data_IF_842708845553
#
_entry.id   IF_842708845553
#
_cell.length_a   1.000
_cell.length_b   1.000
_cell.length_c   1.000
_cell.angle_alpha   90.00
_cell.angle_beta   90.00
_cell.angle_gamma   90.00
#
_symmetry.space_group_name_H-M   'P 1'
#
loop_
_entity.id
_entity.type
_entity.pdbx_description
1 polymer ?
#
# COMPACT_ATOMS: atom_id res chain seq x y z
N UNK A 1 -37.83 -35.51 40.96
CA UNK A 1 -36.71 -35.86 40.20
C UNK A 1 -35.53 -35.88 40.96
N UNK A 2 -35.47 -37.57 40.33
CA UNK A 2 -34.64 -38.32 41.20
C UNK A 2 -32.74 -38.32 41.01
N UNK A 3 -31.94 -38.72 42.15
CA UNK A 3 -30.59 -38.11 42.17
C UNK A 3 -29.80 -39.33 41.01
N UNK A 4 -30.45 -40.24 40.32
CA UNK A 4 -30.17 -40.91 39.29
C UNK A 4 -30.90 -40.03 37.65
N UNK A 5 -31.85 -39.28 37.95
CA UNK A 5 -32.18 -38.53 36.50
C UNK A 5 -31.22 -37.25 36.53
N UNK A 6 -31.25 -36.85 37.70
CA UNK A 6 -29.71 -35.62 37.69
C UNK A 6 -28.62 -36.04 36.87
N UNK A 7 -27.62 -36.97 37.69
CA UNK A 7 -26.56 -37.65 36.92
C UNK A 7 -26.60 -37.98 35.63
N UNK A 8 -27.94 -38.36 35.00
CA UNK A 8 -28.06 -38.81 33.86
C UNK A 8 -28.08 -37.93 32.94
N UNK A 9 -28.69 -37.06 33.24
CA UNK A 9 -29.15 -35.51 32.75
C UNK A 9 -27.17 -34.78 32.66
N UNK A 10 -26.63 -34.65 33.67
CA UNK A 10 -25.11 -33.99 33.94
C UNK A 10 -24.37 -34.96 32.66
N UNK A 11 -24.54 -36.10 32.84
CA UNK A 11 -23.72 -36.86 31.90
C UNK A 11 -23.63 -36.57 30.66
N UNK A 12 -25.02 -36.77 30.16
CA UNK A 12 -25.48 -35.86 28.78
C UNK A 12 -25.23 -35.25 28.12
N UNK A 13 -25.17 -33.94 28.99
CA UNK A 13 -24.95 -32.70 28.68
C UNK A 13 -23.39 -32.72 28.77
N UNK A 14 -22.45 -33.09 29.27
CA UNK A 14 -21.07 -33.13 29.41
C UNK A 14 -20.76 -33.94 28.03
N UNK A 15 -21.52 -34.64 27.15
CA UNK A 15 -21.08 -35.55 26.30
C UNK A 15 -21.52 -34.53 25.34
N UNK A 16 -22.61 -33.68 24.99
CA UNK A 16 -22.61 -32.57 23.95
C UNK A 16 -21.97 -31.47 23.89
N UNK A 17 -21.65 -31.03 25.07
CA UNK A 17 -20.11 -30.02 25.37
C UNK A 17 -19.09 -30.96 24.73
N UNK A 18 -18.89 -31.84 24.91
CA UNK A 18 -17.43 -32.68 24.56
C UNK A 18 -17.55 -32.75 23.08
N UNK A 19 -18.68 -33.44 22.67
CA UNK A 19 -18.72 -33.41 20.88
C UNK A 19 -18.63 -32.20 20.53
N UNK A 20 -19.41 -31.04 20.67
CA UNK A 20 -18.93 -30.00 20.37
C UNK A 20 -17.62 -28.93 20.03
N UNK A 21 -16.72 -29.40 21.55
CA UNK A 21 -15.92 -28.89 21.89
C UNK A 21 -14.81 -30.06 20.59
N UNK A 22 -15.12 -30.89 20.31
CA UNK A 22 -14.13 -32.46 19.67
C UNK A 22 -14.65 -31.10 18.27
N UNK A 23 -15.68 -31.09 17.36
CA UNK A 23 -16.36 -30.29 16.36
C UNK A 23 -15.69 -29.11 16.19
N UNK A 24 -15.81 -28.34 17.19
CA UNK A 24 -14.53 -27.36 16.96
C UNK A 24 -12.96 -27.49 16.59
N UNK A 25 -12.66 -28.22 17.38
CA UNK A 25 -10.80 -28.74 17.23
C UNK A 25 -10.83 -28.85 16.17
N UNK A 26 -11.64 -30.18 15.74
CA UNK A 26 -11.64 -30.51 14.12
C UNK A 26 -11.11 -29.59 12.90
N UNK A 27 -12.17 -28.32 13.18
CA UNK A 27 -12.47 -27.43 12.08
C UNK A 27 -11.66 -26.20 12.34
N UNK A 28 -10.81 -26.22 13.67
CA UNK A 28 -9.55 -25.36 13.77
C UNK A 28 -8.49 -26.25 13.00
N UNK A 29 -8.07 -27.13 13.17
CA UNK A 29 -7.16 -28.17 12.76
C UNK A 29 -6.97 -27.90 11.03
N UNK A 30 -8.40 -28.57 10.58
CA UNK A 30 -8.75 -28.68 9.04
C UNK A 30 -8.38 -26.76 8.42
N UNK A 31 -8.67 -25.72 9.03
CA UNK A 31 -8.47 -24.39 9.04
C UNK A 31 -6.91 -24.13 9.10
N UNK A 32 -6.24 -24.29 9.63
CA UNK A 32 -4.51 -24.56 10.00
C UNK A 32 -3.62 -25.07 9.04
N UNK A 33 -4.38 -26.27 8.38
CA UNK A 33 -3.87 -27.16 7.70
C UNK A 33 -3.61 -26.47 6.52
N UNK A 34 -5.69 -26.00 5.73
CA UNK A 34 -5.21 -25.14 4.37
C UNK A 34 -4.49 -23.86 4.55
N UNK A 35 -4.77 -23.03 5.46
CA UNK A 35 -3.57 -21.63 5.76
C UNK A 35 -2.48 -22.20 5.46
N UNK A 36 -2.00 -23.00 6.00
CA UNK A 36 -0.35 -23.73 5.76
C UNK A 36 -0.18 -24.23 4.25
N UNK A 37 -0.98 -24.94 3.55
CA UNK A 37 -1.12 -25.00 1.78
C UNK A 37 -0.94 -23.86 1.37
N UNK A 38 -1.83 -22.89 1.44
CA UNK A 38 -2.04 -22.03 0.83
C UNK A 38 -0.57 -21.12 0.58
N UNK A 39 -0.53 -20.84 2.11
CA UNK A 39 1.00 -19.90 2.53
C UNK A 39 1.88 -20.24 1.70
N UNK A 40 2.20 -22.21 1.64
CA UNK A 40 3.62 -22.85 0.82
C UNK A 40 2.99 -22.41 -0.36
N UNK A 41 1.94 -22.42 -1.14
CA UNK A 41 1.67 -22.01 -2.60
C UNK A 41 2.08 -20.46 -2.88
N UNK A 42 1.93 -19.57 -2.28
CA UNK A 42 1.93 -18.24 -2.18
C UNK A 42 3.18 -17.86 -2.55
N UNK A 43 4.43 -18.41 -1.46
CA UNK A 43 5.35 -18.21 -1.04
C UNK A 43 6.29 -18.93 -2.65
N UNK A 44 6.16 -20.47 -2.77
CA UNK A 44 6.79 -20.74 -3.69
C UNK A 44 6.60 -20.57 -5.24
N UNK A 45 4.89 -19.99 -5.46
CA UNK A 45 5.03 -19.03 -6.33
C UNK A 45 5.47 -17.89 -7.21
N UNK A 46 5.78 -17.01 -5.86
CA UNK A 46 6.16 -16.18 -5.86
C UNK A 46 7.75 -15.45 -5.68
N UNK A 47 8.05 -16.75 -4.93
CA UNK A 47 9.57 -16.26 -3.79
C UNK A 47 10.40 -15.81 -5.17
N UNK A 48 10.86 -16.34 -6.22
CA UNK A 48 11.98 -16.13 -7.44
C UNK A 48 11.64 -14.40 -7.35
N UNK A 49 10.55 -13.98 -7.64
CA UNK A 49 10.42 -12.73 -8.11
C UNK A 49 10.51 -11.88 -7.33
N UNK A 50 10.16 -12.26 -6.00
CA UNK A 50 10.03 -10.95 -4.60
C UNK A 50 11.24 -10.79 -4.07
N UNK A 51 11.89 -12.18 -3.98
CA UNK A 51 13.46 -11.99 -3.33
C UNK A 51 14.59 -11.17 -4.50
N UNK A 52 14.15 -11.21 -5.94
CA UNK A 52 14.86 -10.23 -6.82
C UNK A 52 14.70 -9.17 -6.81
N UNK A 53 13.34 -8.94 -6.66
CA UNK A 53 12.53 -7.29 -6.14
C UNK A 53 13.18 -6.75 -4.98
N UNK A 54 13.09 -7.72 -4.00
CA UNK A 54 13.43 -6.92 -2.64
C UNK A 54 14.96 -6.41 -2.61
N UNK A 55 16.05 -7.29 -2.91
CA UNK A 55 16.88 -7.54 -3.26
C UNK A 55 17.77 -6.18 -3.97
N UNK A 56 16.90 -5.86 -5.19
CA UNK A 56 17.07 -4.77 -6.10
C UNK A 56 16.83 -3.97 -5.62
N UNK A 57 15.60 -3.23 -4.45
CA UNK A 57 15.33 -1.91 -3.68
C UNK A 57 16.78 -1.79 -3.20
N UNK A 58 17.49 -3.08 -2.41
CA UNK A 58 18.65 -2.49 -1.61
C UNK A 58 20.07 -2.42 -2.29
N UNK A 59 19.90 -2.37 -4.01
CA UNK A 59 20.92 -2.40 -4.86
C UNK A 59 20.63 -0.90 -5.36
N UNK A 60 21.94 -0.27 -5.35
CA UNK A 60 22.89 0.99 -6.49
C UNK A 60 21.30 2.09 -6.97
N UNK A 61 21.17 3.19 -6.38
CA UNK A 61 20.44 4.33 -6.95
C UNK A 61 19.97 4.40 -8.49
N UNK A 62 20.87 4.08 -9.28
CA UNK A 62 20.96 4.55 -10.37
C UNK A 62 19.57 3.82 -11.60
N UNK A 63 19.44 2.59 -11.03
CA UNK A 63 18.06 2.36 -11.94
C UNK A 63 16.15 2.35 -11.33
N UNK A 64 16.22 3.40 -10.39
CA UNK A 64 15.14 3.40 -9.27
C UNK A 64 13.84 3.32 -10.08
N UNK A 65 13.51 3.67 -11.28
CA UNK A 65 12.42 3.87 -12.43
C UNK A 65 12.24 2.53 -12.66
N UNK A 66 12.70 1.46 -13.26
CA UNK A 66 12.82 0.02 -13.37
C UNK A 66 12.74 -0.62 -12.37
N UNK A 67 13.05 -0.64 -11.08
CA UNK A 67 13.05 -0.88 -9.54
C UNK A 67 11.21 -0.74 -9.16
N UNK A 68 10.91 0.83 -9.03
CA UNK A 68 9.63 0.88 -9.01
C UNK A 68 8.54 0.45 -9.73
N UNK A 69 9.23 0.50 -11.01
CA UNK A 69 7.86 -0.37 -11.99
C UNK A 69 7.74 -1.69 -12.00
N UNK A 70 9.04 -2.50 -11.83
CA UNK A 70 8.98 -4.21 -11.31
C UNK A 70 8.40 -4.69 -9.73
N UNK A 71 8.62 -2.96 -8.94
CA UNK A 71 7.88 -3.51 -7.48
C UNK A 71 6.00 -3.71 -7.82
N UNK A 72 5.65 -1.92 -8.43
CA UNK A 72 4.68 -2.08 -8.70
C UNK A 72 3.65 -3.19 -9.22
N UNK A 73 4.34 -3.81 -10.76
CA UNK A 73 3.74 -4.76 -11.56
C UNK A 73 3.95 -6.26 -10.68
N UNK A 74 4.75 -6.61 -9.63
CA UNK A 74 4.80 -7.58 -9.08
C UNK A 74 3.68 -7.84 -7.52
N UNK A 75 2.96 -6.85 -6.92
CA UNK A 75 2.50 -6.17 -6.18
C UNK A 75 1.37 -6.53 -7.33
N UNK A 76 0.74 -5.74 -8.10
CA UNK A 76 -0.67 -6.33 -8.91
C UNK A 76 -1.19 -7.88 -9.05
N UNK A 77 0.11 -8.32 -9.70
CA UNK A 77 0.17 -9.88 -9.99
C UNK A 77 -0.20 -10.71 -8.80
N UNK A 78 0.22 -10.13 -8.11
CA UNK A 78 0.10 -11.03 -6.09
C UNK A 78 -0.67 -10.46 -5.84
N UNK A 79 -1.93 -9.56 -6.33
CA UNK A 79 -3.48 -8.62 -5.61
C UNK A 79 -4.01 -9.34 -6.16
N UNK A 80 -3.83 -9.55 -7.99
CA UNK A 80 -4.97 -10.70 -8.88
C UNK A 80 -4.91 -12.04 -8.35
N UNK A 81 -3.87 -12.69 -8.08
CA UNK A 81 -3.76 -14.11 -7.54
C UNK A 81 -4.35 -14.10 -6.13
N UNK A 82 -4.26 -13.09 -5.16
CA UNK A 82 -5.20 -13.16 -3.95
C UNK A 82 -6.05 -12.86 -4.18
N UNK A 83 -6.71 -11.98 -5.17
CA UNK A 83 -8.45 -12.00 -5.73
C UNK A 83 -8.98 -13.35 -6.13
N UNK A 84 -8.42 -14.16 -6.93
CA UNK A 84 -8.70 -15.65 -7.66
C UNK A 84 -9.07 -16.43 -6.47
N UNK A 85 -8.42 -16.44 -5.12
CA UNK A 85 -8.52 -17.05 -3.82
C UNK A 85 -9.50 -16.62 -3.10
N UNK A 86 -9.76 -15.39 -3.13
CA UNK A 86 -10.87 -14.57 -2.47
C UNK A 86 -10.95 -13.08 -3.08
N UNK A 87 -12.79 -13.24 -3.17
CA UNK A 87 -12.88 -12.25 -4.14
C UNK A 87 -13.23 -10.33 -3.33
N UNK A 88 -12.81 -10.58 -2.01
CA UNK A 88 -13.11 -9.45 -1.09
C UNK A 88 -11.82 -8.47 -1.79
N UNK A 89 -12.16 -7.19 -2.10
CA UNK A 89 -11.13 -6.37 -2.51
C UNK A 89 -10.08 -5.58 -1.63
N UNK A 90 -10.53 -6.14 -0.46
CA UNK A 90 -10.14 -5.19 0.85
C UNK A 90 -8.53 -5.76 1.37
N UNK A 91 -7.45 -5.20 1.69
CA UNK A 91 -6.62 -5.54 1.94
C UNK A 91 -5.99 -6.69 3.39
N UNK A 92 -7.33 -6.69 4.14
CA UNK A 92 -7.35 -7.24 5.61
C UNK A 92 -7.09 -9.01 5.02
N UNK A 93 -6.14 -9.90 5.52
CA UNK A 93 -6.27 -10.94 5.04
C UNK A 93 -7.31 -12.17 6.04
N UNK A 94 -7.21 -12.80 5.32
CA UNK A 94 -8.63 -14.02 5.38
C UNK A 94 -7.30 -14.99 5.42
N UNK A 95 -7.70 -16.65 6.35
CA UNK A 95 -6.70 -17.54 6.15
C UNK A 95 -6.07 -18.48 5.06
N UNK A 96 -6.87 -17.97 4.37
CA UNK A 96 -6.52 -18.29 2.51
C UNK A 96 -5.27 -17.11 1.84
N UNK A 97 -5.14 -16.18 2.15
CA UNK A 97 -4.58 -14.85 1.63
C UNK A 97 -3.67 -14.25 2.58
N UNK A 98 -3.00 -14.66 3.63
CA UNK A 98 -2.20 -13.87 4.84
C UNK A 98 -0.86 -14.21 3.94
N UNK A 99 -0.32 -15.21 3.09
CA UNK A 99 0.78 -14.85 2.74
C UNK A 99 0.76 -13.58 1.53
N UNK A 100 -0.08 -13.65 0.60
CA UNK A 100 -0.75 -12.61 -0.25
C UNK A 100 -0.53 -11.48 -0.09
N UNK A 101 -1.10 -11.35 1.04
CA UNK A 101 -1.10 -9.53 1.94
C UNK A 101 0.67 -9.32 2.68
N UNK A 102 1.07 -10.19 2.95
CA UNK A 102 2.39 -9.65 4.31
C UNK A 102 3.11 -10.08 2.76
N UNK A 103 3.39 -10.32 0.90
CA UNK A 103 4.10 -10.04 0.54
C UNK A 103 3.80 -8.37 -0.02
N UNK A 104 2.44 -8.24 -0.55
CA UNK A 104 2.05 -7.17 -0.39
C UNK A 104 2.51 -6.02 0.25
N UNK A 105 2.32 -5.82 1.72
CA UNK A 105 2.71 -5.48 2.65
C UNK A 105 4.18 -4.62 2.19
N UNK A 106 5.14 -6.05 2.00
CA UNK A 106 6.76 -5.99 2.65
C UNK A 106 7.18 -4.88 0.74
N UNK A 107 6.56 -5.32 -0.16
CA UNK A 107 6.83 -4.87 -1.14
C UNK A 107 6.26 -3.52 -1.11
N UNK A 108 5.69 -3.39 -0.57
CA UNK A 108 4.58 -1.53 -0.47
C UNK A 108 5.85 -0.57 0.24
N UNK A 109 6.42 -1.50 1.49
CA UNK A 109 7.05 -0.82 2.48
C UNK A 109 8.58 -0.28 1.90
N UNK A 110 9.17 -1.20 1.41
CA UNK A 110 10.21 -1.10 0.34
C UNK A 110 10.38 -0.32 -0.30
N UNK A 111 9.36 -0.39 -1.45
CA UNK A 111 8.90 0.67 -2.64
C UNK A 111 8.98 2.35 -1.71
N UNK A 112 8.44 2.48 -0.92
CA UNK A 112 8.03 3.70 -0.30
C UNK A 112 9.52 4.34 0.38
N UNK A 113 9.81 2.92 0.70
CA UNK A 113 10.84 3.31 1.74
C UNK A 113 12.07 3.84 0.30
N UNK A 114 12.56 2.89 -0.38
CA UNK A 114 13.50 3.19 -1.36
C UNK A 114 13.12 4.19 -1.96
N UNK A 115 11.73 4.97 -2.63
CA UNK A 115 11.48 6.09 -3.59
C UNK A 115 11.70 7.29 -2.13
N UNK A 116 11.40 7.42 -1.71
CA UNK A 116 11.49 8.36 -0.36
C UNK A 116 13.06 8.80 -0.01
N UNK A 117 13.63 7.72 0.04
CA UNK A 117 15.24 7.90 0.11
C UNK A 117 15.79 8.68 -1.43
N UNK A 118 15.37 7.90 -2.02
CA UNK A 118 15.24 8.57 -3.20
C UNK A 118 14.99 10.06 -4.04
N UNK A 119 13.96 10.39 -3.46
CA UNK A 119 13.39 11.72 -3.33
C UNK A 119 13.78 12.58 -2.39
N UNK A 120 14.38 12.27 -1.22
CA UNK A 120 15.17 13.14 0.05
C UNK A 120 16.23 13.71 -0.89
N UNK A 121 17.16 12.78 -1.17
CA UNK A 121 18.29 12.27 -2.40
C UNK A 121 18.42 13.85 -3.30
N UNK A 122 17.05 13.85 -4.21
CA UNK A 122 16.79 14.80 -5.64
C UNK A 122 16.90 16.35 -4.57
N UNK A 123 15.75 16.41 -3.53
CA UNK A 123 15.41 17.32 -2.73
C UNK A 123 17.30 18.56 -2.50
N UNK A 124 17.68 17.12 -1.56
CA UNK A 124 18.73 17.78 -1.06
C UNK A 124 19.93 18.35 -2.05
N UNK A 125 19.75 17.89 -3.33
CA UNK A 125 20.55 18.97 -4.52
C UNK A 125 20.03 19.74 -5.43
N UNK A 126 18.84 20.37 -4.61
CA UNK A 126 18.27 21.68 -5.29
C UNK A 126 18.48 22.62 -4.71
N UNK A 127 19.11 24.03 -5.13
CA UNK A 127 18.93 25.10 -4.87
C UNK A 127 17.72 25.65 -3.61
N UNK A 128 17.79 25.33 -2.22
CA UNK A 128 17.29 25.14 -1.39
C UNK A 128 16.70 26.75 -1.71
N UNK A 129 17.09 27.93 -1.42
CA UNK A 129 16.51 29.36 -1.69
C UNK A 129 15.26 29.62 -2.72
N UNK A 130 15.11 28.25 -3.80
CA UNK A 130 13.49 28.54 -4.52
C UNK A 130 12.70 27.31 -3.81
N UNK A 131 13.39 26.32 -2.73
CA UNK A 131 12.02 26.14 -2.05
C UNK A 131 12.06 26.27 -0.48
N UNK A 132 11.82 26.86 -0.68
CA UNK A 132 11.19 27.90 1.02
C UNK A 132 10.35 26.81 2.02
N UNK A 133 9.62 25.95 1.33
CA UNK A 133 8.30 25.43 2.13
C UNK A 133 8.63 23.42 1.88
N UNK A 134 9.99 23.12 1.37
CA UNK A 134 10.22 21.67 2.10
C UNK A 134 11.62 22.21 2.52
N UNK A 135 12.11 21.57 3.68
CA UNK A 135 12.99 21.58 4.22
C UNK A 135 13.44 19.96 4.62
N UNK A 136 13.88 19.32 5.45
CA UNK A 136 14.41 18.13 5.77
C UNK A 136 13.54 17.41 6.35
N UNK A 137 12.89 18.55 7.63
CA UNK A 137 11.82 17.88 8.67
C UNK A 137 10.46 17.52 7.81
N UNK A 138 10.55 18.28 6.67
CA UNK A 138 9.32 18.00 6.37
C UNK A 138 9.28 17.03 5.39
N UNK A 139 10.59 16.07 4.99
CA UNK A 139 11.06 15.00 3.94
C UNK A 139 10.74 14.24 5.36
N UNK A 140 11.61 13.85 6.76
CA UNK A 140 11.15 12.80 7.25
C UNK A 140 9.86 13.13 8.26
N UNK A 141 9.35 14.16 8.29
CA UNK A 141 7.79 13.84 8.49
C UNK A 141 6.92 12.99 7.17
N UNK A 142 6.95 13.52 6.49
CA UNK A 142 6.22 12.58 4.86
C UNK A 142 6.81 11.43 4.80
N UNK A 143 7.90 11.22 5.46
CA UNK A 143 8.44 9.63 5.17
C UNK A 143 7.75 8.95 6.64
N UNK A 144 7.75 9.24 7.74
CA UNK A 144 6.92 8.55 8.75
C UNK A 144 5.74 8.53 8.54
N UNK A 145 4.48 9.31 7.98
CA UNK A 145 3.62 9.14 7.59
C UNK A 145 2.97 8.46 7.01
N UNK A 146 3.75 8.08 5.98
CA UNK A 146 3.86 7.36 4.36
C UNK A 146 3.80 5.94 5.07
N UNK A 147 5.09 5.70 6.01
CA UNK A 147 5.50 4.42 6.34
C UNK A 147 4.14 4.02 7.15
N UNK A 148 3.80 4.88 8.43
CA UNK A 148 2.62 4.51 9.22
C UNK A 148 1.62 4.13 8.17
N UNK A 149 0.80 5.39 7.44
CA UNK A 149 -0.22 4.93 6.54
C UNK A 149 0.09 3.19 6.11
N UNK A 150 1.16 2.42 5.27
CA UNK A 150 1.23 1.91 4.73
C UNK A 150 1.20 0.26 5.70
N UNK A 151 1.72 0.54 6.89
CA UNK A 151 1.67 -0.57 8.05
C UNK A 151 0.71 -0.53 8.72
N UNK A 152 -0.51 0.45 8.92
CA UNK A 152 -1.40 0.02 9.14
C UNK A 152 -2.51 -0.42 8.41
N UNK A 153 -2.57 -0.58 7.36
CA UNK A 153 -3.27 -0.94 6.33
C UNK A 153 -3.82 -2.65 6.36
N UNK A 154 -2.21 -2.79 6.11
CA UNK A 154 -2.04 -4.28 6.02
C UNK A 154 -1.67 -5.10 7.06
N UNK A 155 -1.30 -4.55 8.47
CA UNK A 155 -0.93 -5.59 9.71
C UNK A 155 -1.82 -4.64 10.42
N UNK A 156 -2.60 -3.49 10.93
CA UNK A 156 -3.42 -3.32 11.62
C UNK A 156 -4.90 -4.12 12.01
N UNK A 157 -4.88 -4.69 13.00
CA UNK A 157 -6.59 -5.93 13.09
C UNK A 157 -7.88 -4.55 12.57
N UNK A 158 -8.80 -4.87 13.55
CA UNK A 158 -10.20 -3.52 13.02
C UNK A 158 -9.85 -2.56 13.08
N UNK A 159 -8.84 -1.83 13.53
CA UNK A 159 -9.23 0.05 13.33
C UNK A 159 -8.40 -0.16 11.63
N UNK A 160 -9.16 0.91 11.44
CA UNK A 160 -9.07 1.34 9.78
C UNK A 160 -8.54 3.03 10.38
N UNK A 161 -7.17 3.40 9.66
CA UNK A 161 -6.99 4.83 9.86
C UNK A 161 -8.44 5.39 8.58
N UNK A 162 -8.41 7.11 9.40
CA UNK A 162 -9.38 7.83 8.62
C UNK A 162 -8.76 8.29 7.15
N UNK A 163 -9.42 7.78 6.68
CA UNK A 163 -9.48 8.35 5.19
C UNK A 163 -8.88 9.82 4.35
N UNK A 164 -9.20 10.64 5.43
CA UNK A 164 -8.59 12.03 5.81
C UNK A 164 -7.43 11.92 5.46
N UNK A 165 -6.50 11.51 6.15
CA UNK A 165 -5.20 11.45 6.32
C UNK A 165 -3.94 10.81 5.62
N UNK A 166 -5.17 9.84 4.63
CA UNK A 166 -3.91 9.59 3.87
C UNK A 166 -4.29 10.60 2.33
N UNK A 167 -5.37 11.04 2.27
CA UNK A 167 -5.51 12.50 1.47
C UNK A 167 -4.57 13.27 1.87
N UNK A 168 -4.31 13.88 3.67
CA UNK A 168 -3.47 15.14 3.87
C UNK A 168 -1.91 14.80 3.41
N UNK A 169 -1.45 13.28 3.24
CA UNK A 169 -0.55 12.50 2.98
C UNK A 169 -0.16 12.87 1.54
N UNK A 170 -1.20 12.55 0.89
CA UNK A 170 -1.29 12.69 -0.89
C UNK A 170 -0.34 14.13 -1.23
N UNK A 171 -1.62 15.08 -0.06
CA UNK A 171 -1.36 16.43 -0.59
C UNK A 171 -0.09 17.35 0.06
N UNK A 172 0.79 16.64 1.07
CA UNK A 172 1.93 16.85 1.11
C UNK A 172 3.08 16.21 -0.11
N UNK A 173 2.79 15.12 -0.58
CA UNK A 173 3.56 14.86 -1.57
C UNK A 173 3.48 14.84 -2.83
N UNK A 174 2.13 16.02 -2.79
CA UNK A 174 2.21 16.97 -4.42
C UNK A 174 2.59 17.94 -4.40
N UNK A 175 3.40 18.50 -3.26
CA UNK A 175 4.27 19.49 -3.32
C UNK A 175 5.58 18.88 -3.70
N UNK A 176 6.25 18.08 -3.11
CA UNK A 176 7.40 17.32 -3.51
C UNK A 176 6.99 17.24 -5.15
N UNK A 177 6.03 16.45 -5.55
CA UNK A 177 6.12 16.51 -7.19
C UNK A 177 5.88 17.35 -7.88
N UNK A 178 5.25 18.73 -7.20
CA UNK A 178 5.36 20.18 -8.14
C UNK A 178 7.00 20.51 -8.43
N UNK A 179 7.45 20.66 -7.32
CA UNK A 179 8.92 20.97 -7.80
C UNK A 179 10.02 19.75 -8.59
N UNK A 180 9.60 18.80 -8.17
CA UNK A 180 10.20 17.59 -9.29
C UNK A 180 9.62 18.23 -10.77
N UNK A 181 8.52 17.95 -11.21
CA UNK A 181 7.75 18.61 -12.28
C UNK A 181 8.17 20.01 -12.93
N UNK A 182 8.19 21.17 -12.08
CA UNK A 182 8.47 21.92 -12.76
C UNK A 182 10.25 22.82 -12.67
N UNK A 183 10.64 21.73 -12.18
CA UNK A 183 12.14 21.88 -12.47
C UNK A 183 12.40 22.57 -11.46
N UNK A 184 12.05 22.92 -9.79
CA UNK A 184 12.35 24.22 -9.39
C UNK A 184 13.26 23.97 -8.40
N UNK A 185 14.39 24.99 -8.34
CA UNK A 185 15.68 25.12 -7.94
C UNK A 185 16.79 23.77 -8.39
N UNK A 186 16.31 23.00 -9.45
CA UNK A 186 16.98 21.99 -10.44
C UNK A 186 18.17 23.01 -10.86
N UNK A 187 19.50 22.15 -10.63
CA UNK A 187 20.55 22.66 -11.57
C UNK A 187 20.88 22.01 -12.95
N UNK A 188 19.45 21.20 -13.36
CA UNK A 188 19.71 21.07 -14.93
C UNK A 188 19.24 21.81 -15.68
N UNK A 189 19.46 22.20 -16.76
CA UNK A 189 18.84 22.76 -17.93
C UNK A 189 17.52 21.67 -18.56
N UNK A 190 16.51 22.12 -18.94
CA UNK A 190 15.40 21.39 -18.84
C UNK A 190 14.73 22.19 -20.59
N UNK A 191 14.28 21.50 -21.76
CA UNK A 191 13.73 22.46 -22.71
C UNK A 191 12.52 22.45 -22.83
N UNK A 192 11.90 23.78 -22.76
CA UNK A 192 10.90 24.02 -22.75
C UNK A 192 9.48 23.04 -23.48
N UNK A 193 9.54 22.03 -24.20
CA UNK A 193 9.11 21.21 -24.55
C UNK A 193 8.98 19.74 -22.82
N UNK A 194 9.69 19.99 -22.60
CA UNK A 194 9.73 18.86 -20.95
C UNK A 194 9.45 19.70 -19.75
N UNK A 195 9.65 20.78 -20.00
CA UNK A 195 8.84 21.69 -18.64
C UNK A 195 6.80 21.83 -19.08
N UNK A 196 6.83 21.82 -20.43
CA UNK A 196 5.22 21.40 -20.63
C UNK A 196 5.09 20.43 -20.43
N UNK A 197 5.78 18.76 -20.41
CA UNK A 197 5.50 18.33 -19.89
C UNK A 197 5.21 17.80 -18.70
N UNK A 198 5.82 18.29 -17.71
CA UNK A 198 6.29 18.35 -16.50
C UNK A 198 4.70 19.18 -16.20
N UNK A 199 4.62 20.44 -16.73
CA UNK A 199 3.26 21.14 -15.94
C UNK A 199 2.11 20.33 -16.46
N UNK A 200 2.09 19.69 -17.46
CA UNK A 200 0.61 18.59 -17.83
C UNK A 200 0.40 17.47 -16.48
N UNK A 201 1.79 17.10 -16.35
CA UNK A 201 1.74 16.09 -15.38
C UNK A 201 1.17 16.50 -14.07
N UNK A 202 1.47 17.14 -13.55
CA UNK A 202 1.52 18.31 -12.25
C UNK A 202 -0.04 18.83 -12.30
N UNK A 203 -0.69 19.54 -13.43
CA UNK A 203 -2.07 19.68 -13.37
C UNK A 203 -3.09 18.04 -13.46
N UNK A 204 -2.27 17.71 -14.17
CA UNK A 204 -3.32 15.89 -14.10
C UNK A 204 -3.23 15.84 -13.01
N UNK A 205 -2.41 15.51 -11.90
CA UNK A 205 -1.64 15.17 -10.69
C UNK A 205 -2.98 15.73 -9.63
N UNK A 206 -2.95 17.14 -9.71
CA UNK A 206 -3.78 17.89 -8.92
C UNK A 206 -5.29 17.64 -9.43
N UNK A 207 -5.84 17.50 -10.87
CA UNK A 207 -7.41 17.00 -11.49
C UNK A 207 -7.48 15.86 -10.52
N UNK A 208 -6.72 15.08 -10.64
CA UNK A 208 -6.93 13.02 -10.10
C UNK A 208 -7.26 13.61 -8.22
N UNK A 209 -6.47 14.39 -7.84
CA UNK A 209 -6.70 14.20 -6.32
C UNK A 209 -7.98 14.98 -5.99
N UNK A 210 -8.17 16.39 -6.63
CA UNK A 210 -9.79 16.81 -6.72
C UNK A 210 -10.64 15.28 -6.86
N UNK A 211 -10.55 14.88 -8.02
CA UNK A 211 -11.33 13.47 -8.78
C UNK A 211 -11.64 12.69 -7.43
N UNK A 212 -10.71 11.83 -6.98
CA UNK A 212 -10.27 11.20 -5.87
C UNK A 212 -11.26 11.45 -4.31
N UNK A 213 -11.25 13.23 -4.40
CA UNK A 213 -11.86 13.58 -3.21
C UNK A 213 -13.56 13.56 -3.75
N UNK A 214 -14.07 13.85 -4.20
CA UNK A 214 -15.20 13.97 -4.74
C UNK A 214 -16.34 12.47 -4.74
N UNK A 215 -14.97 11.42 -4.91
CA UNK A 215 -15.45 10.05 -5.49
C UNK A 215 -15.48 9.26 -4.22
N UNK A 216 -14.61 9.93 -3.34
CA UNK A 216 -14.32 9.21 -2.10
C UNK A 216 -15.02 10.19 -1.13
N UNK A 217 -16.03 10.93 -0.78
CA UNK A 217 -16.65 11.85 -0.26
C UNK A 217 -17.17 11.73 0.85
N UNK A 218 -18.09 10.53 0.99
CA UNK A 218 -18.37 9.74 2.42
C UNK A 218 -17.26 9.50 3.38
N UNK A 219 -16.53 8.41 2.60
CA UNK A 219 -15.50 8.02 3.43
C UNK A 219 -14.39 8.82 4.30
N UNK A 220 -14.18 9.73 3.59
CA UNK A 220 -13.15 11.16 4.35
C UNK A 220 -14.33 11.92 5.43
N UNK A 221 -15.32 11.73 5.23
CA UNK A 221 -16.42 12.52 5.73
C UNK A 221 -16.45 11.38 7.34
N UNK A 222 -16.20 10.21 7.42
CA UNK A 222 -16.18 9.64 7.84
C UNK A 222 -15.20 9.25 9.22
N UNK A 223 -15.77 9.57 10.38
CA UNK A 223 -14.85 8.98 11.78
C UNK A 223 -14.83 7.91 12.23
N UNK A 224 -15.51 7.54 12.20
CA UNK A 224 -16.21 5.67 13.01
C UNK A 224 -16.63 4.93 11.82
N UNK A 225 -16.48 3.63 11.97
CA UNK A 225 -17.02 2.59 11.06
C UNK A 225 -17.86 2.19 12.37
N UNK A 226 -19.34 2.25 12.13
CA UNK A 226 -20.16 1.43 12.64
C UNK A 226 -20.08 0.02 13.28
N UNK A 227 -20.17 -0.08 11.45
CA UNK A 227 -20.41 -1.67 11.17
C UNK A 227 -19.27 -2.69 9.76
N UNK A 228 -19.10 -3.32 10.13
CA UNK A 228 -18.17 -4.30 9.09
C UNK A 228 -18.25 -3.77 7.53
N UNK A 229 -19.57 -3.45 6.91
CA UNK A 229 -19.40 -3.15 5.55
C UNK A 229 -18.45 -1.75 5.44
N UNK A 230 -19.29 -0.57 6.24
CA UNK A 230 -18.42 0.25 6.46
C UNK A 230 -17.02 0.34 6.47
N UNK A 231 -16.90 -0.36 7.34
CA UNK A 231 -15.01 -0.47 7.42
C UNK A 231 -14.44 -1.17 6.37
N UNK A 232 -14.83 -2.01 6.07
CA UNK A 232 -14.41 -2.43 4.44
C UNK A 232 -14.55 -1.60 3.52
N UNK A 233 -15.66 -0.53 3.24
CA UNK A 233 -15.44 0.03 1.83
C UNK A 233 -14.34 1.43 2.55
N UNK A 234 -13.94 1.66 3.64
CA UNK A 234 -12.97 2.50 3.89
C UNK A 234 -11.75 2.33 3.93
N UNK A 235 -11.30 1.01 3.91
CA UNK A 235 -10.20 0.14 4.01
C UNK A 235 -10.30 0.02 2.32
N UNK A 236 -11.29 0.01 1.35
CA UNK A 236 -11.24 -0.54 -0.04
C UNK A 236 -10.56 0.91 -0.32
N UNK A 237 -11.35 2.46 0.07
CA UNK A 237 -10.91 3.64 -0.31
C UNK A 237 -9.38 3.93 -0.05
N UNK A 238 -9.04 3.18 0.90
CA UNK A 238 -7.24 3.73 1.59
C UNK A 238 -6.25 3.27 0.74
N UNK A 239 -6.83 1.84 0.36
CA UNK A 239 -6.02 1.22 -0.67
C UNK A 239 -6.25 1.95 -2.30
N UNK A 240 -6.93 1.93 -2.78
CA UNK A 240 -7.24 2.51 -3.39
C UNK A 240 -6.92 4.15 -3.65
N UNK A 241 -6.38 4.79 -2.36
CA UNK A 241 -5.58 6.00 -2.61
C UNK A 241 -3.99 5.75 -2.77
N UNK A 242 -3.86 4.39 -1.42
CA UNK A 242 -2.40 4.66 -2.02
C UNK A 242 -1.96 3.72 -3.13
N UNK A 243 -2.51 3.21 -3.83
CA UNK A 243 -2.30 2.54 -4.96
C UNK A 243 -2.09 4.05 -6.24
N UNK A 244 -3.21 5.05 -6.32
CA UNK A 244 -2.93 6.33 -7.13
C UNK A 244 -1.76 7.05 -6.73
N UNK A 245 -1.23 7.27 -5.49
CA UNK A 245 0.01 8.02 -4.85
C UNK A 245 1.24 7.05 -5.27
N UNK A 246 1.12 5.75 -5.41
CA UNK A 246 2.22 5.00 -6.26
C UNK A 246 2.13 5.07 -7.65
N UNK A 247 1.24 5.00 -8.42
CA UNK A 247 1.36 5.39 -9.57
C UNK A 247 1.86 6.86 -10.16
N UNK A 248 1.35 7.51 -8.87
CA UNK A 248 2.02 9.25 -9.43
C UNK A 248 3.41 9.14 -8.90
N UNK A 249 3.80 8.38 -7.80
CA UNK A 249 5.25 8.21 -7.76
C UNK A 249 6.31 7.64 -8.86
N UNK A 250 5.57 6.80 -9.71
CA UNK A 250 5.92 6.21 -10.76
C UNK A 250 6.23 6.94 -12.26
N UNK A 251 5.23 8.07 -11.71
CA UNK A 251 5.24 8.67 -13.06
C UNK A 251 6.26 9.76 -12.63
N UNK A 252 6.47 10.57 -11.73
CA UNK A 252 7.09 11.26 -10.99
C UNK A 252 8.70 11.25 -10.99
N UNK A 253 8.96 9.88 -11.51
CA UNK A 253 10.24 9.37 -11.30
C UNK A 253 10.71 9.13 -12.66
N UNK A 254 9.47 8.66 -13.62
CA UNK A 254 10.05 8.46 -14.95
C UNK A 254 10.00 9.52 -15.60
N UNK A 255 9.55 10.62 -15.40
CA UNK A 255 9.43 12.06 -15.76
C UNK A 255 10.91 12.44 -15.37
N UNK A 256 11.32 12.39 -14.02
CA UNK A 256 12.73 12.62 -13.57
C UNK A 256 13.68 12.11 -14.32
N UNK A 257 14.15 10.99 -15.03
CA UNK A 257 15.16 10.10 -15.40
C UNK A 257 15.17 10.31 -16.93
N UNK A 258 13.95 11.05 -17.11
CA UNK A 258 14.04 11.29 -18.72
C UNK A 258 14.40 12.51 -18.77
N UNK A 259 14.64 13.79 -17.74
CA UNK A 259 14.86 14.81 -18.08
C UNK A 259 16.54 15.13 -17.59
N UNK A 260 16.93 14.43 -16.19
CA UNK A 260 17.78 13.83 -16.15
C UNK A 260 19.06 13.42 -16.91
N UNK A 261 18.48 12.85 -18.00
CA UNK A 261 19.51 11.44 -19.26
C UNK A 261 19.19 12.30 -20.41
N UNK A 262 18.57 13.37 -20.59
CA UNK A 262 18.26 13.80 -22.16
C UNK A 262 17.58 12.43 -23.05
N UNK A 263 16.74 12.02 -22.05
CA UNK A 263 16.17 11.14 -23.56
C UNK A 263 14.29 11.67 -23.55
N UNK A 264 14.46 11.65 -24.98
CA UNK A 264 12.82 11.83 -25.57
C UNK A 264 11.38 11.37 -24.89
N UNK A 265 10.72 12.22 -24.26
CA UNK A 265 9.55 11.36 -23.94
C UNK A 265 8.72 10.79 -24.72
N UNK A 266 8.37 9.31 -24.53
CA UNK A 266 7.45 8.63 -25.92
C UNK A 266 5.85 9.46 -25.56
N UNK A 267 5.87 9.49 -26.75
CA UNK A 267 4.46 10.40 -27.68
C UNK A 267 3.44 9.68 -27.15
#
# INVERSE_FOLDING_TARGET
>A
MTYDDFVTDSVIIGLILFTMLLIALIIYIFKKIQARKHKKNAENKFKVCFDKTIRSGEGSFHEIGSYINNNISLQMKIWEDKLKISSKEYAKPDYKTVAYVDMISKLKKQLWTVSLERLEYEMQNRNKNEIVEINDSFIDNLKKEILALVQNEFTKGLASNKTKSYFEVYEKLRYVYKIIFLNIGSAFHVTESDKNIGKIYYENLDNKIKKLKIKHRSAIGTYIAFNKETLNEIIKVNVDVLTEMENDLKVCFEYFENIKNGKPHPE
#
